data_IF_902466615881
#
_entry.id   IF_902466615881
#
_cell.length_a   1.000
_cell.length_b   1.000
_cell.length_c   1.000
_cell.angle_alpha   90.00
_cell.angle_beta   90.00
_cell.angle_gamma   90.00
#
_symmetry.space_group_name_H-M   'P 1'
#
loop_
_entity.id
_entity.type
_entity.pdbx_description
1 polymer ?
#
# COMPACT_ATOMS: atom_id res chain seq x y z
N UNK A 1 -32.33 59.91 6.56
CA UNK A 1 -32.49 58.64 7.24
C UNK A 1 -32.09 57.68 6.39
N UNK A 2 -31.03 57.38 6.09
CA UNK A 2 -30.18 56.23 5.45
C UNK A 2 -29.66 54.77 6.74
N UNK A 3 -30.32 53.91 5.93
CA UNK A 3 -30.04 52.53 6.81
C UNK A 3 -28.90 52.12 6.12
N UNK A 4 -27.87 51.85 6.90
CA UNK A 4 -26.55 51.16 6.31
C UNK A 4 -26.85 49.75 6.47
N UNK A 5 -26.33 48.98 5.62
CA UNK A 5 -26.52 47.49 5.33
C UNK A 5 -25.70 46.69 6.12
N UNK A 6 -25.80 46.27 7.60
CA UNK A 6 -24.44 45.90 8.02
C UNK A 6 -23.65 44.19 6.85
N UNK A 7 -22.61 45.22 7.13
CA UNK A 7 -21.45 43.71 5.98
C UNK A 7 -21.42 42.57 6.81
N UNK A 8 -22.36 41.52 6.64
CA UNK A 8 -21.89 40.25 7.30
C UNK A 8 -20.90 39.91 7.35
N UNK A 9 -20.41 39.03 9.03
CA UNK A 9 -19.32 39.18 9.50
C UNK A 9 -18.93 37.66 8.57
N UNK A 10 -17.52 37.84 7.54
CA UNK A 10 -17.17 36.72 6.94
C UNK A 10 -16.54 35.84 8.20
N UNK A 11 -16.96 34.89 8.60
CA UNK A 11 -16.74 33.41 9.59
C UNK A 11 -14.97 33.29 8.93
N UNK A 12 -14.43 32.97 9.91
CA UNK A 12 -13.43 32.85 10.61
C UNK A 12 -13.08 31.69 9.55
N UNK A 13 -12.21 31.47 8.36
CA UNK A 13 -11.64 30.40 7.70
C UNK A 13 -12.06 28.88 8.47
N UNK A 14 -12.53 27.84 7.87
CA UNK A 14 -12.90 26.74 8.46
C UNK A 14 -10.87 26.36 9.15
N UNK A 15 -10.40 25.96 10.04
CA UNK A 15 -9.10 25.67 10.69
C UNK A 15 -8.77 24.16 9.70
N UNK A 16 -9.71 23.14 9.16
CA UNK A 16 -9.36 22.36 8.44
C UNK A 16 -10.02 22.40 6.97
N UNK A 17 -9.49 22.14 6.07
CA UNK A 17 -10.18 22.02 4.75
C UNK A 17 -9.57 20.62 3.93
N UNK A 18 -10.22 20.46 2.95
CA UNK A 18 -10.07 19.22 2.08
C UNK A 18 -8.64 18.88 1.65
N UNK A 19 -8.32 19.95 1.09
CA UNK A 19 -6.49 20.11 0.87
C UNK A 19 -5.63 19.93 2.11
N UNK A 20 -5.48 20.57 3.24
CA UNK A 20 -5.09 20.42 4.62
C UNK A 20 -4.79 18.84 4.67
N UNK A 21 -6.38 18.46 5.08
CA UNK A 21 -6.54 17.39 5.43
C UNK A 21 -5.77 16.28 4.65
N UNK A 22 -5.67 16.50 2.98
CA UNK A 22 -4.68 15.53 2.10
C UNK A 22 -3.34 15.97 2.42
N UNK A 23 -2.89 16.78 2.34
CA UNK A 23 -1.47 16.94 3.03
C UNK A 23 -0.77 16.72 4.30
N UNK A 24 -1.93 16.77 5.30
CA UNK A 24 -1.84 15.61 6.61
C UNK A 24 -2.04 14.57 6.49
N UNK A 25 -2.46 13.96 5.70
CA UNK A 25 -2.48 12.60 5.53
C UNK A 25 -1.34 12.21 4.92
N UNK A 26 -0.65 12.85 3.85
CA UNK A 26 0.48 12.38 3.47
C UNK A 26 1.77 12.51 3.93
N UNK A 27 1.55 13.27 4.86
CA UNK A 27 2.81 13.52 5.91
C UNK A 27 2.88 12.70 6.94
N UNK A 28 1.86 11.76 7.28
CA UNK A 28 1.99 10.43 8.01
C UNK A 28 2.65 9.54 7.33
N UNK A 29 3.99 9.17 7.08
CA UNK A 29 4.48 8.09 6.55
C UNK A 29 5.01 7.10 7.76
N UNK A 30 5.27 5.69 7.39
CA UNK A 30 5.57 4.73 8.23
C UNK A 30 4.41 4.14 9.25
N UNK A 31 3.21 4.47 9.18
CA UNK A 31 2.54 4.28 9.65
C UNK A 31 0.78 4.87 9.78
N UNK A 32 0.27 4.00 10.18
CA UNK A 32 -1.67 4.01 9.92
C UNK A 32 -1.98 5.21 10.72
N UNK A 33 -2.70 6.14 9.72
CA UNK A 33 -3.10 7.83 10.09
C UNK A 33 -4.46 7.39 11.62
N UNK A 34 -3.83 7.74 12.46
CA UNK A 34 -4.98 7.59 13.96
C UNK A 34 -5.60 9.26 13.98
N UNK A 35 -6.67 9.36 14.87
CA UNK A 35 -7.40 10.38 14.70
C UNK A 35 -6.71 11.54 15.57
N UNK A 36 -6.11 11.17 16.84
CA UNK A 36 -4.93 11.79 17.37
C UNK A 36 -3.48 12.23 16.58
N UNK A 37 -2.96 11.41 15.82
CA UNK A 37 -1.64 12.17 14.83
C UNK A 37 -2.11 12.91 13.82
N UNK A 38 -3.36 12.57 13.00
CA UNK A 38 -3.52 13.45 12.35
C UNK A 38 -4.22 14.97 13.10
N UNK A 39 -4.60 14.83 14.28
CA UNK A 39 -5.21 15.88 14.72
C UNK A 39 -3.59 17.09 15.25
N UNK A 40 -2.65 16.20 15.56
CA UNK A 40 -1.44 16.51 15.98
C UNK A 40 -0.50 17.22 14.68
N UNK A 41 -0.91 16.78 13.74
CA UNK A 41 -0.01 17.17 12.17
C UNK A 41 -1.14 18.49 11.98
N UNK A 42 -2.25 18.81 11.76
CA UNK A 42 -2.80 19.71 11.39
C UNK A 42 -3.20 21.04 12.71
N UNK A 43 -2.41 20.86 13.85
CA UNK A 43 -2.24 21.55 14.89
C UNK A 43 -3.97 22.00 15.26
N UNK A 44 -4.88 20.86 15.23
CA UNK A 44 -6.37 21.26 16.00
C UNK A 44 -6.58 20.01 17.08
N UNK A 45 -7.46 20.41 17.71
CA UNK A 45 -7.98 19.53 18.71
C UNK A 45 -8.76 18.18 18.20
N UNK A 46 -8.42 16.83 18.71
CA UNK A 46 -9.20 16.06 18.09
C UNK A 46 -10.71 16.07 17.70
N UNK A 47 -11.89 16.82 18.44
CA UNK A 47 -13.02 17.23 18.33
C UNK A 47 -13.23 17.97 17.17
N UNK A 48 -11.95 18.25 16.35
CA UNK A 48 -12.56 19.30 15.42
C UNK A 48 -11.92 18.36 14.08
N UNK A 49 -11.47 17.07 14.51
CA UNK A 49 -11.48 15.77 13.25
C UNK A 49 -12.77 15.23 12.88
N UNK A 50 -13.10 15.14 14.02
CA UNK A 50 -14.33 14.59 14.30
C UNK A 50 -15.76 14.75 13.27
N UNK A 51 -15.74 16.71 13.57
CA UNK A 51 -16.35 16.99 12.43
C UNK A 51 -16.04 16.74 11.06
N UNK A 52 -15.21 16.01 10.28
CA UNK A 52 -14.42 15.63 8.81
C UNK A 52 -14.76 14.22 8.57
N UNK A 53 -15.03 13.70 9.72
CA UNK A 53 -14.32 11.95 9.68
C UNK A 53 -14.88 11.06 10.72
N UNK A 54 -16.49 10.49 10.81
CA UNK A 54 -16.79 9.78 11.69
C UNK A 54 -16.29 8.97 12.57
N UNK A 55 -14.63 8.26 12.23
CA UNK A 55 -14.27 7.90 13.59
C UNK A 55 -12.53 6.95 12.32
N UNK A 56 -11.97 5.98 13.20
CA UNK A 56 -11.00 5.76 13.09
C UNK A 56 -11.02 4.99 11.23
N UNK A 57 -12.01 4.56 11.10
CA UNK A 57 -12.31 2.99 10.25
C UNK A 57 -12.58 4.25 8.93
N UNK A 58 -13.22 5.05 8.96
CA UNK A 58 -13.83 6.33 7.88
C UNK A 58 -12.12 7.09 7.76
N UNK A 59 -11.93 7.47 8.34
CA UNK A 59 -10.34 7.95 8.39
C UNK A 59 -9.17 6.73 7.48
N UNK A 60 -8.86 5.84 8.01
CA UNK A 60 -8.60 4.98 7.37
C UNK A 60 -8.96 4.46 5.95
N UNK A 61 -10.06 4.73 5.46
CA UNK A 61 -10.87 4.85 4.09
C UNK A 61 -10.05 6.25 3.05
N UNK A 62 -10.68 7.49 3.81
CA UNK A 62 -10.01 8.36 3.61
C UNK A 62 -8.70 8.57 3.45
N UNK A 63 -7.78 7.64 4.16
CA UNK A 63 -6.42 8.31 4.04
C UNK A 63 -5.91 7.13 3.02
N UNK A 64 -6.26 5.97 3.04
CA UNK A 64 -6.14 5.04 1.78
C UNK A 64 -6.75 5.61 0.61
N UNK A 65 -7.66 6.54 0.19
CA UNK A 65 -7.94 7.11 -1.00
C UNK A 65 -7.33 8.11 -1.22
N UNK A 66 -6.87 8.83 -0.67
CA UNK A 66 -6.07 9.75 -0.66
C UNK A 66 -4.72 9.52 -1.17
N UNK A 67 -3.39 8.61 -1.10
CA UNK A 67 -2.71 7.92 -0.90
C UNK A 67 -3.31 7.35 -2.46
N UNK A 68 -3.55 6.36 -2.62
CA UNK A 68 -3.78 5.53 -4.04
C UNK A 68 -4.22 7.01 -5.34
N UNK A 69 -4.93 7.80 -4.85
CA UNK A 69 -5.25 8.71 -5.93
C UNK A 69 -4.47 9.86 -6.35
N UNK A 70 -3.30 9.78 -5.35
CA UNK A 70 -1.91 11.10 -5.82
C UNK A 70 -1.09 10.06 -5.65
N UNK A 71 -0.82 8.96 -6.13
CA UNK A 71 0.17 7.98 -6.07
C UNK A 71 0.53 7.68 -7.76
N UNK A 72 1.08 8.37 -8.72
CA UNK A 72 1.38 8.07 -10.04
C UNK A 72 1.94 7.07 -9.72
N UNK A 73 1.31 5.81 -11.04
CA UNK A 73 2.14 4.72 -11.60
C UNK A 73 3.33 4.72 -12.42
N UNK A 74 4.10 3.98 -12.29
CA UNK A 74 5.45 4.29 -12.84
C UNK A 74 5.65 4.16 -14.80
N UNK A 75 5.92 4.94 -15.26
CA UNK A 75 5.77 5.52 -16.86
C UNK A 75 6.45 4.26 -17.57
N UNK A 76 5.69 3.76 -18.66
CA UNK A 76 6.11 3.01 -19.50
C UNK A 76 6.79 4.30 -20.84
N UNK A 77 8.28 3.29 -21.10
CA UNK A 77 9.15 4.53 -22.19
C UNK A 77 8.54 3.48 -23.34
N UNK A 78 8.30 3.85 -24.80
CA UNK A 78 8.42 3.51 -25.79
C UNK A 78 8.29 1.80 -25.80
N UNK A 79 8.10 0.69 -26.30
CA UNK A 79 8.52 -0.52 -26.93
C UNK A 79 8.43 -1.42 -25.13
N UNK A 80 8.25 -0.52 -24.07
CA UNK A 80 8.25 -1.41 -22.57
C UNK A 80 7.13 -3.02 -23.02
N UNK A 81 8.06 -4.04 -22.42
CA UNK A 81 7.00 -4.89 -22.72
C UNK A 81 6.17 -4.96 -20.74
N UNK A 82 5.04 -5.18 -21.13
CA UNK A 82 3.93 -5.26 -19.80
C UNK A 82 4.33 -6.03 -18.43
N UNK A 83 5.37 -7.36 -19.06
CA UNK A 83 5.75 -8.11 -17.57
C UNK A 83 6.83 -7.83 -17.10
N UNK A 84 7.75 -6.33 -17.94
CA UNK A 84 8.39 -5.71 -17.06
C UNK A 84 7.90 -4.60 -16.47
N UNK A 85 7.06 -4.17 -16.93
CA UNK A 85 6.05 -2.52 -16.26
C UNK A 85 5.39 -3.02 -15.12
N UNK A 86 4.87 -4.34 -15.50
CA UNK A 86 4.02 -5.14 -13.89
C UNK A 86 5.44 -5.64 -13.08
N UNK A 87 6.29 -5.49 -13.25
CA UNK A 87 7.36 -5.92 -12.16
C UNK A 87 7.24 -4.71 -11.64
N UNK A 88 7.94 -3.47 -12.18
CA UNK A 88 8.08 -2.38 -11.84
C UNK A 88 6.96 -1.45 -10.79
N UNK A 89 6.01 -1.78 -11.60
CA UNK A 89 4.36 -1.56 -10.64
C UNK A 89 4.00 -2.10 -9.48
N UNK A 90 4.51 -3.71 -9.49
CA UNK A 90 4.78 -4.13 -8.25
C UNK A 90 5.61 -3.68 -7.27
N UNK A 91 6.93 -3.64 -7.43
CA UNK A 91 8.26 -2.53 -7.24
C UNK A 91 7.78 -1.51 -6.01
N UNK A 92 6.88 -0.72 -6.72
CA UNK A 92 6.57 0.63 -6.56
C UNK A 92 5.27 0.78 -5.89
N UNK A 93 4.77 -0.37 -5.79
CA UNK A 93 3.57 -0.64 -5.20
C UNK A 93 3.78 -1.09 -3.37
N UNK A 94 5.09 -1.90 -3.57
CA UNK A 94 5.51 -2.49 -2.04
C UNK A 94 6.28 -1.10 -1.93
N UNK A 95 7.21 -0.50 -2.46
CA UNK A 95 7.70 1.13 -1.49
C UNK A 95 6.32 1.84 -0.86
N UNK A 96 5.19 2.16 -2.05
CA UNK A 96 4.53 2.45 -1.13
C UNK A 96 3.54 2.36 0.21
N UNK A 97 3.24 0.83 0.04
CA UNK A 97 2.93 -0.12 1.26
C UNK A 97 3.98 0.54 1.94
N UNK A 98 4.87 0.17 2.10
CA UNK A 98 6.03 0.13 3.03
C UNK A 98 5.87 1.95 3.45
N UNK A 99 5.95 3.00 2.69
CA UNK A 99 5.88 4.12 3.29
C UNK A 99 4.27 4.70 3.85
N UNK A 100 3.15 4.36 3.38
CA UNK A 100 2.11 4.20 3.64
C UNK A 100 1.04 2.66 4.03
N UNK A 101 1.19 2.03 5.06
CA UNK A 101 0.77 0.92 5.54
C UNK A 101 -0.84 1.20 4.92
N UNK A 102 -1.67 2.37 5.34
CA UNK A 102 -2.78 2.50 5.26
C UNK A 102 -3.37 1.91 3.95
N UNK A 103 -2.43 2.07 3.04
CA UNK A 103 -2.86 1.86 1.74
C UNK A 103 -3.27 0.57 1.11
N UNK A 104 -3.01 -0.84 2.04
CA UNK A 104 -3.46 -2.00 1.50
C UNK A 104 -4.42 -2.69 2.27
N UNK A 105 -4.80 -1.84 3.33
CA UNK A 105 -5.85 -2.93 4.51
C UNK A 105 -7.97 -2.31 4.15
N UNK A 106 -7.91 -1.47 3.45
CA UNK A 106 -9.52 -1.10 2.94
C UNK A 106 -10.28 -2.18 2.16
N UNK A 107 -11.16 -2.23 3.09
CA UNK A 107 -12.35 -2.53 1.69
C UNK A 107 -13.85 -2.16 2.65
N UNK A 108 -14.87 -1.63 1.76
CA UNK A 108 -14.89 -1.84 0.52
C UNK A 108 -14.49 -0.70 -0.62
N UNK A 109 -13.43 -1.05 -1.73
CA UNK A 109 -13.53 -0.11 -2.78
C UNK A 109 -13.77 1.06 -2.89
N UNK A 110 -12.92 2.34 -2.46
CA UNK A 110 -13.48 4.11 -2.56
C UNK A 110 -13.16 4.34 -3.66
N UNK A 111 -13.33 5.99 -3.94
CA UNK A 111 -13.22 6.22 -5.23
C UNK A 111 -11.77 6.47 -5.77
N UNK A 112 -11.10 6.83 -4.54
CA UNK A 112 -8.93 6.77 -5.40
C UNK A 112 -8.73 5.33 -5.61
N UNK A 113 -9.11 4.07 -4.99
CA UNK A 113 -8.75 2.64 -5.23
C UNK A 113 -9.18 2.26 -6.57
N UNK A 114 -10.52 2.89 -6.80
CA UNK A 114 -11.07 2.44 -8.10
C UNK A 114 -10.51 3.75 -9.26
N UNK A 115 -9.83 4.61 -9.19
CA UNK A 115 -9.65 5.83 -10.16
C UNK A 115 -7.92 4.88 -10.29
N UNK A 116 -7.25 4.80 -9.41
CA UNK A 116 -5.93 3.85 -9.31
C UNK A 116 -6.28 2.83 -10.24
N UNK A 117 -6.86 1.70 -9.89
CA UNK A 117 -7.25 0.82 -10.71
C UNK A 117 -7.63 1.06 -12.71
N UNK A 118 -8.62 1.97 -12.61
CA UNK A 118 -8.46 2.43 -14.00
C UNK A 118 -7.44 2.51 -14.72
N UNK A 119 -6.51 3.84 -13.80
CA UNK A 119 -5.42 4.04 -14.39
C UNK A 119 -3.97 2.91 -14.60
N UNK A 120 -4.05 1.80 -14.00
CA UNK A 120 -3.21 0.58 -14.40
C UNK A 120 -3.94 -0.04 -15.32
N UNK A 121 -5.05 -0.15 -15.02
CA UNK A 121 -5.95 -1.27 -16.45
C UNK A 121 -5.70 -0.41 -17.69
N UNK A 122 -6.30 0.34 -18.21
CA UNK A 122 -5.96 1.38 -19.30
C UNK A 122 -4.14 1.71 -19.70
N UNK A 123 -3.32 1.26 -18.58
CA UNK A 123 -1.87 1.43 -19.06
C UNK A 123 -1.60 0.21 -19.58
N UNK A 124 -1.85 -1.18 -18.97
CA UNK A 124 -2.11 -2.54 -19.20
C UNK A 124 -2.84 -3.03 -20.70
N UNK A 125 -4.05 -2.53 -21.08
CA UNK A 125 -4.20 -2.25 -22.03
C UNK A 125 -3.59 -1.61 -23.61
N UNK A 126 -3.06 -0.58 -22.91
CA UNK A 126 -1.80 0.12 -23.61
C UNK A 126 -0.35 -0.31 -24.17
N UNK A 127 -0.03 -1.45 -23.48
CA UNK A 127 1.00 -2.51 -23.51
C UNK A 127 0.50 -3.58 -24.01
N UNK A 128 -0.71 -3.67 -24.98
CA UNK A 128 -1.19 -4.62 -25.66
C UNK A 128 -1.80 -5.88 -25.00
N UNK A 129 -2.43 -5.76 -23.57
CA UNK A 129 -3.56 -6.59 -23.12
C UNK A 129 -4.56 -6.12 -23.39
N UNK A 130 -5.65 -7.58 -23.22
CA UNK A 130 -6.93 -7.13 -23.42
C UNK A 130 -7.94 -6.79 -21.94
N UNK A 131 -8.84 -6.38 -22.02
CA UNK A 131 -9.78 -6.04 -20.97
C UNK A 131 -9.09 -7.27 -19.54
N UNK A 132 -9.81 -8.60 -20.23
CA UNK A 132 -9.84 -9.36 -18.95
C UNK A 132 -8.33 -9.83 -18.90
N UNK A 133 -7.35 -9.80 -19.80
CA UNK A 133 -6.23 -10.23 -19.34
C UNK A 133 -5.37 -8.98 -18.23
N UNK A 134 -5.94 -7.47 -18.89
CA UNK A 134 -5.17 -6.67 -17.48
C UNK A 134 -6.14 -7.08 -16.27
N UNK A 135 -7.66 -6.97 -16.10
CA UNK A 135 -7.63 -7.18 -15.15
C UNK A 135 -7.56 -8.59 -13.87
N UNK A 136 -6.90 -9.79 -15.00
CA UNK A 136 -6.41 -10.59 -13.92
C UNK A 136 -5.19 -10.65 -13.57
N UNK A 137 -3.94 -10.18 -14.56
CA UNK A 137 -3.18 -9.61 -14.05
C UNK A 137 -2.58 -7.75 -13.09
N UNK A 138 -3.55 -7.46 -13.04
CA UNK A 138 -4.25 -6.46 -11.73
C UNK A 138 -4.20 -6.97 -10.55
N UNK A 139 -5.10 -8.08 -10.45
CA UNK A 139 -5.78 -8.66 -9.41
C UNK A 139 -4.87 -10.04 -8.93
N UNK A 140 -3.69 -10.37 -9.62
CA UNK A 140 -2.73 -11.68 -9.35
C UNK A 140 -1.55 -10.71 -8.62
N UNK A 141 -1.42 -9.94 -9.42
CA UNK A 141 0.20 -8.53 -8.73
C UNK A 141 -0.78 -8.08 -7.49
N UNK A 142 -2.00 -7.43 -7.66
CA UNK A 142 -2.55 -6.93 -6.58
C UNK A 142 -2.96 -7.80 -5.14
N UNK A 143 -3.05 -9.31 -5.55
CA UNK A 143 -3.08 -9.87 -4.15
C UNK A 143 -1.53 -10.17 -3.57
N UNK A 144 -0.71 -10.32 -4.43
CA UNK A 144 0.70 -10.05 -4.03
C UNK A 144 1.27 -9.03 -3.03
N UNK A 145 0.83 -8.14 -3.49
CA UNK A 145 1.16 -6.88 -2.95
C UNK A 145 0.71 -6.61 -1.95
N UNK A 146 -0.75 -6.79 -1.48
CA UNK A 146 -1.25 -6.48 -0.16
C UNK A 146 -1.39 -8.07 0.35
N UNK A 147 -0.96 -9.22 0.48
CA UNK A 147 -0.25 -10.04 1.10
C UNK A 147 0.83 -9.74 2.14
N UNK A 148 1.52 -9.20 1.15
CA UNK A 148 3.51 -8.73 1.56
C UNK A 148 2.88 -7.42 2.54
N UNK A 149 1.80 -7.12 2.38
CA UNK A 149 1.16 -5.58 3.30
C UNK A 149 0.78 -6.38 4.43
N UNK A 150 0.53 -7.29 4.51
CA UNK A 150 -0.02 -7.86 6.10
C UNK A 150 0.82 -8.29 6.59
N UNK A 151 2.10 -8.93 5.74
CA UNK A 151 3.13 -9.50 6.45
C UNK A 151 3.95 -8.34 7.04
N UNK A 152 3.93 -7.40 6.49
CA UNK A 152 4.98 -6.61 6.86
C UNK A 152 4.33 -5.90 8.01
N UNK A 153 3.22 -5.36 8.16
CA UNK A 153 2.12 -5.11 9.19
C UNK A 153 2.40 -6.26 10.58
N UNK A 154 2.33 -7.29 9.88
CA UNK A 154 2.35 -8.01 11.11
C UNK A 154 3.72 -8.52 12.20
N UNK A 155 4.88 -8.65 11.23
CA UNK A 155 6.28 -8.64 11.39
C UNK A 155 6.73 -7.21 11.91
N UNK A 156 6.11 -5.96 11.92
CA UNK A 156 6.50 -4.73 12.45
C UNK A 156 5.78 -5.19 13.69
N UNK A 157 4.87 -5.59 13.54
CA UNK A 157 3.73 -5.49 15.05
C UNK A 157 4.37 -6.49 16.41
N UNK A 158 4.45 -7.61 15.50
CA UNK A 158 5.48 -8.51 16.37
C UNK A 158 6.65 -8.12 17.17
N UNK A 159 7.77 -7.62 16.08
CA UNK A 159 9.10 -6.85 16.50
C UNK A 159 8.85 -5.84 17.83
N UNK A 160 7.86 -5.08 17.54
CA UNK A 160 7.91 -3.96 18.60
C UNK A 160 7.31 -4.58 20.26
N UNK A 161 6.06 -5.71 20.09
CA UNK A 161 5.69 -6.67 21.20
C UNK A 161 7.19 -7.48 22.06
N UNK A 162 7.81 -7.91 21.33
CA UNK A 162 8.63 -9.15 21.66
C UNK A 162 10.08 -8.39 22.12
N UNK A 163 10.50 -7.22 21.09
CA UNK A 163 11.74 -6.71 21.06
C UNK A 163 12.91 -7.58 19.83
N UNK A 164 12.20 -8.72 19.50
CA UNK A 164 13.08 -9.71 18.32
C UNK A 164 12.92 -9.44 16.84
N UNK A 165 13.66 -9.54 15.81
CA UNK A 165 13.55 -9.44 14.76
C UNK A 165 12.73 -11.45 14.60
N UNK A 166 12.62 -11.42 13.23
CA UNK A 166 11.78 -12.98 12.91
C UNK A 166 12.95 -14.18 12.92
N UNK A 167 14.17 -14.06 12.86
CA UNK A 167 14.75 -14.73 13.02
C UNK A 167 15.15 -14.98 14.80
N UNK A 168 14.96 -13.97 15.90
CA UNK A 168 15.49 -14.17 17.03
C UNK A 168 14.14 -14.86 17.79
N UNK A 169 12.67 -14.70 16.95
CA UNK A 169 11.24 -15.39 17.22
C UNK A 169 11.90 -16.69 17.13
N UNK A 170 12.10 -17.19 15.58
CA UNK A 170 12.38 -18.18 14.89
C UNK A 170 13.39 -19.06 16.09
N UNK A 171 14.40 -18.44 16.35
CA UNK A 171 15.29 -19.01 17.65
C UNK A 171 14.55 -19.73 18.84
N UNK A 172 14.32 -18.61 19.58
CA UNK A 172 13.65 -18.49 20.56
C UNK A 172 12.46 -20.28 20.72
N UNK A 173 11.88 -20.17 19.16
CA UNK A 173 10.47 -21.13 19.06
C UNK A 173 11.62 -22.68 18.85
N UNK A 174 12.85 -22.54 18.25
CA UNK A 174 13.69 -24.16 18.14
C UNK A 174 14.23 -24.25 19.57
N UNK A 175 14.63 -23.27 20.45
CA UNK A 175 15.08 -23.12 21.75
C UNK A 175 13.57 -23.76 23.19
N UNK A 176 12.53 -23.63 22.61
CA UNK A 176 11.44 -23.65 23.51
C UNK A 176 10.96 -25.25 22.79
N UNK A 177 10.84 -25.35 21.74
CA UNK A 177 10.53 -26.97 21.37
C UNK A 177 11.33 -27.85 20.15
N UNK A 178 12.54 -27.77 20.13
CA UNK A 178 13.44 -28.32 20.04
C UNK A 178 13.06 -30.03 19.20
N UNK A 179 12.29 -30.82 20.24
CA UNK A 179 12.17 -32.02 19.94
C UNK A 179 10.17 -31.79 18.31
N UNK A 180 10.03 -30.81 18.44
CA UNK A 180 8.61 -30.43 18.00
C UNK A 180 8.92 -30.11 16.45
N UNK A 181 10.89 -29.59 16.25
CA UNK A 181 10.56 -28.73 15.32
C UNK A 181 12.20 -29.21 14.59
N UNK A 182 12.14 -30.81 14.49
CA UNK A 182 14.11 -30.99 13.95
C UNK A 182 14.30 -30.52 12.47
N UNK A 183 13.88 -30.08 11.52
CA UNK A 183 13.32 -29.60 10.18
C UNK A 183 14.18 -27.89 10.46
N UNK A 184 13.29 -27.09 10.88
CA UNK A 184 13.09 -26.00 11.24
C UNK A 184 14.60 -25.45 11.94
N UNK A 185 14.75 -26.27 13.17
CA UNK A 185 15.82 -26.27 14.04
C UNK A 185 17.31 -26.41 13.33
N UNK A 186 17.11 -27.06 12.48
CA UNK A 186 18.59 -26.93 11.54
C UNK A 186 18.66 -25.79 10.77
N UNK A 187 17.70 -25.15 10.26
CA UNK A 187 18.16 -23.64 10.01
C UNK A 187 19.49 -22.79 10.22
N UNK A 188 19.83 -22.01 9.68
CA UNK A 188 20.58 -21.06 9.82
C UNK A 188 20.32 -19.90 8.81
N UNK A 189 20.48 -18.82 9.56
CA UNK A 189 20.30 -17.25 9.26
C UNK A 189 20.16 -17.19 7.72
N UNK A 190 21.11 -17.42 7.17
CA UNK A 190 21.32 -17.38 5.83
C UNK A 190 20.50 -18.08 4.97
N UNK A 191 19.71 -18.85 5.32
CA UNK A 191 18.68 -19.95 4.62
C UNK A 191 17.43 -19.35 4.26
N UNK A 192 16.94 -18.06 5.05
CA UNK A 192 15.80 -17.43 5.19
C UNK A 192 16.07 -16.72 4.47
N UNK A 193 15.24 -16.36 3.21
CA UNK A 193 15.39 -15.75 1.76
C UNK A 193 15.03 -14.12 2.19
N UNK A 194 15.55 -13.25 2.00
CA UNK A 194 15.20 -12.12 2.73
C UNK A 194 14.01 -11.37 1.61
N UNK A 195 13.25 -11.12 2.52
CA UNK A 195 11.54 -10.72 1.75
C UNK A 195 12.06 -9.62 0.18
N UNK A 196 13.23 -8.86 0.56
CA UNK A 196 12.98 -8.67 -1.20
C UNK A 196 12.89 -9.78 -2.27
N UNK A 197 14.18 -10.26 -1.72
CA UNK A 197 14.35 -11.32 -2.73
C UNK A 197 13.00 -12.37 -3.43
N UNK A 198 13.05 -12.52 -2.22
CA UNK A 198 11.10 -13.58 -2.11
C UNK A 198 10.51 -12.84 -3.03
N UNK A 199 10.24 -11.60 -2.74
CA UNK A 199 8.97 -10.89 -3.34
C UNK A 199 9.47 -10.58 -4.91
N UNK A 200 10.54 -10.23 -5.70
CA UNK A 200 10.80 -10.35 -7.30
C UNK A 200 10.66 -11.82 -7.70
N UNK A 201 11.10 -12.81 -7.03
CA UNK A 201 10.65 -14.29 -7.17
C UNK A 201 9.26 -14.72 -7.65
N UNK A 202 8.63 -13.78 -6.56
CA UNK A 202 6.99 -14.28 -6.98
C UNK A 202 6.37 -13.73 -7.47
N UNK A 203 6.61 -12.45 -7.90
CA UNK A 203 5.85 -11.69 -8.93
C UNK A 203 6.44 -12.21 -10.06
N UNK A 204 7.60 -12.41 -10.44
CA UNK A 204 8.12 -12.76 -11.92
C UNK A 204 7.48 -14.68 -11.75
N UNK A 205 7.46 -15.64 -10.81
CA UNK A 205 6.60 -16.35 -11.34
C UNK A 205 4.89 -16.26 -11.78
N UNK A 206 4.56 -15.55 -11.00
CA UNK A 206 3.42 -15.17 -11.28
C UNK A 206 3.33 -14.16 -12.90
N UNK A 207 4.27 -13.54 -13.01
CA UNK A 207 4.33 -13.11 -14.71
C UNK A 207 4.25 -13.73 -15.82
N UNK A 208 5.44 -15.14 -15.30
CA UNK A 208 5.86 -16.13 -15.92
C UNK A 208 4.12 -17.06 -16.52
N UNK A 209 3.39 -16.84 -15.20
CA UNK A 209 2.07 -18.16 -15.32
C UNK A 209 1.05 -17.13 -16.05
N UNK A 210 1.05 -15.83 -15.83
CA UNK A 210 0.17 -14.56 -16.74
C UNK A 210 0.81 -15.11 -18.71
N UNK A 211 2.12 -15.04 -18.38
CA UNK A 211 2.22 -14.67 -20.22
C UNK A 211 1.90 -16.27 -20.54
N UNK A 212 2.36 -17.59 -19.73
CA UNK A 212 2.01 -18.54 -20.25
C UNK A 212 0.03 -18.78 -20.77
N UNK A 213 -0.29 -18.18 -20.22
CA UNK A 213 -1.96 -17.99 -19.96
C UNK A 213 -1.96 -17.06 -21.50
N UNK A 214 -1.19 -16.33 -22.16
CA UNK A 214 -1.57 -15.82 -23.07
C UNK A 214 -0.69 -16.26 -24.26
N UNK A 215 0.33 -17.73 -24.19
CA UNK A 215 0.64 -17.80 -25.30
C UNK A 215 1.85 -17.63 -25.25
N UNK A 216 2.46 -16.52 -24.34
CA UNK A 216 3.90 -15.89 -24.21
C UNK A 216 4.82 -16.53 -23.75
N UNK A 217 6.13 -16.18 -23.84
CA UNK A 217 7.56 -16.53 -23.42
C UNK A 217 8.21 -15.27 -22.81
N UNK A 218 8.02 -15.28 -21.39
CA UNK A 218 9.01 -14.24 -20.85
C UNK A 218 10.23 -14.41 -21.28
N UNK A 219 10.75 -13.34 -21.48
CA UNK A 219 12.72 -13.15 -21.34
C UNK A 219 13.21 -14.11 -20.15
N UNK A 220 14.23 -14.39 -20.23
CA UNK A 220 14.95 -15.38 -19.29
C UNK A 220 15.34 -14.52 -17.98
N UNK A 221 15.75 -13.13 -18.24
CA UNK A 221 16.31 -12.03 -17.20
C UNK A 221 15.47 -11.33 -16.30
N UNK A 222 15.42 -11.66 -15.30
CA UNK A 222 14.66 -10.32 -14.35
C UNK A 222 15.90 -8.84 -14.91
N UNK A 223 14.94 -7.67 -15.08
CA UNK A 223 15.62 -6.81 -15.57
C UNK A 223 16.64 -6.18 -14.11
#
# INVERSE_FOLDING_TARGET
MTSNPKAGARGRPPRVTAERLRDAILAIEGEVPTLPSLARQLGVGVATIYSHVRGQEELRRLAADVVLDTWEIPPAPPGTHWAHWLLAYARDSRRMIERYPVAHGTRPMAGGQLRHAERVLAHLIELGMNRSEALYAFHQVGLLVLGLGAQIEATRAEEAQSGLDEWGLLQEAFTTHPDELPVLGELERNELPSLNAAFDELVWFTLTGIARRRGEVLPTQLP
#
